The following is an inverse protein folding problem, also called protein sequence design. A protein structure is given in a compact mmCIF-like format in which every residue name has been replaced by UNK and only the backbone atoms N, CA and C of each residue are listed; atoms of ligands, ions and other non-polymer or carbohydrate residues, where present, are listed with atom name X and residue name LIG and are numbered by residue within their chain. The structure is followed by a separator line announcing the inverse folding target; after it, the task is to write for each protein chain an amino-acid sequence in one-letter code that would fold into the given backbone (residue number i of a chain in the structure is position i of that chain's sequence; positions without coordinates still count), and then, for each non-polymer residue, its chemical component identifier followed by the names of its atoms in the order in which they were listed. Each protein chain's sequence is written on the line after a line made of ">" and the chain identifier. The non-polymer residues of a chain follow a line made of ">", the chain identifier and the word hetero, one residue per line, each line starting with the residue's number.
data_IF_980760405997
#
_entry.id   IF_980760405997
#
_cell.length_a   1.000
_cell.length_b   1.000
_cell.length_c   1.000
_cell.angle_alpha   90.00
_cell.angle_beta   90.00
_cell.angle_gamma   90.00
#
_symmetry.space_group_name_H-M   'P 1'
#
loop_
_entity.id
_entity.type
_entity.pdbx_description
1 polymer ?
#
# COMPACT_ATOMS: atom_id res chain seq x y z
N UNK A 1 -40.08 -18.48 -17.12
CA UNK A 1 -39.13 -18.46 -15.53
C UNK A 1 -38.38 -19.50 -14.55
N UNK A 2 -37.71 -20.00 -14.97
CA UNK A 2 -36.35 -18.92 -15.12
C UNK A 2 -35.15 -20.36 -15.16
N UNK A 3 -34.85 -20.72 -16.11
CA UNK A 3 -34.15 -22.27 -15.99
C UNK A 3 -32.47 -21.70 -15.70
N UNK A 4 -32.06 -20.38 -15.77
CA UNK A 4 -30.73 -20.15 -14.96
C UNK A 4 -31.21 -19.80 -13.66
N UNK A 5 -32.36 -19.41 -12.95
CA UNK A 5 -32.06 -19.15 -11.61
C UNK A 5 -32.30 -20.31 -10.71
N UNK A 6 -33.03 -21.54 -11.42
CA UNK A 6 -33.13 -23.07 -10.88
C UNK A 6 -31.51 -23.73 -10.98
N UNK A 7 -31.00 -23.18 -12.32
CA UNK A 7 -29.28 -23.71 -12.35
C UNK A 7 -28.32 -23.12 -11.52
N UNK A 8 -28.38 -21.69 -11.08
CA UNK A 8 -27.42 -21.18 -10.17
C UNK A 8 -28.24 -21.39 -8.98
N UNK A 9 -29.15 -22.04 -8.36
CA UNK A 9 -29.63 -22.14 -7.21
C UNK A 9 -29.01 -23.95 -6.79
N UNK A 10 -29.33 -24.99 -7.91
CA UNK A 10 -28.38 -25.85 -7.79
C UNK A 10 -27.16 -25.95 -8.00
N UNK A 11 -26.17 -25.21 -8.60
CA UNK A 11 -24.72 -25.33 -8.40
C UNK A 11 -24.37 -24.48 -6.86
N UNK A 12 -25.50 -23.58 -6.11
CA UNK A 12 -25.34 -23.52 -4.68
C UNK A 12 -24.93 -24.16 -3.63
N UNK A 13 -25.56 -25.12 -3.75
CA UNK A 13 -25.62 -26.24 -3.39
C UNK A 13 -24.27 -27.16 -2.82
N UNK A 14 -23.97 -27.14 -3.72
CA UNK A 14 -22.25 -28.06 -4.58
C UNK A 14 -21.26 -27.01 -3.63
N UNK A 15 -21.29 -25.55 -4.15
CA UNK A 15 -20.41 -24.79 -3.88
C UNK A 15 -20.45 -23.67 -3.61
N UNK A 16 -20.44 -22.68 -2.98
CA UNK A 16 -20.67 -21.04 -2.65
C UNK A 16 -20.22 -20.11 -3.60
N UNK A 17 -20.94 -19.36 -4.04
CA UNK A 17 -20.45 -18.43 -4.99
C UNK A 17 -19.10 -17.52 -4.67
N UNK A 18 -18.58 -17.44 -5.30
CA UNK A 18 -17.31 -16.80 -5.03
C UNK A 18 -16.76 -15.51 -5.66
N UNK A 19 -17.03 -14.74 -5.14
CA UNK A 19 -16.30 -13.21 -5.37
C UNK A 19 -15.14 -12.28 -5.01
N UNK A 20 -14.42 -11.88 -6.09
CA UNK A 20 -13.12 -11.57 -5.65
C UNK A 20 -13.49 -10.23 -5.04
N UNK A 21 -12.71 -9.86 -4.19
CA UNK A 21 -12.95 -8.48 -3.55
C UNK A 21 -11.67 -7.99 -3.19
N UNK A 22 -11.41 -6.40 -3.37
CA UNK A 22 -10.03 -5.81 -2.86
C UNK A 22 -10.55 -4.91 -1.92
N UNK A 23 -10.07 -5.42 -0.64
CA UNK A 23 -10.38 -5.10 0.85
C UNK A 23 -9.05 -3.89 0.83
N UNK A 24 -9.09 -2.69 1.72
CA UNK A 24 -8.34 -1.65 1.53
C UNK A 24 -8.01 -2.01 3.77
N UNK A 25 -6.65 -1.68 3.93
CA UNK A 25 -6.71 -2.15 5.28
C UNK A 25 -5.31 -1.07 5.65
N UNK A 26 -6.14 -0.21 6.46
CA UNK A 26 -4.96 0.96 7.45
C UNK A 26 -4.25 0.75 8.44
N UNK A 27 -2.94 0.76 8.94
CA UNK A 27 -1.90 0.85 9.98
C UNK A 27 -1.35 2.03 10.00
N UNK A 28 -1.16 2.21 11.07
CA UNK A 28 -0.65 3.59 11.91
C UNK A 28 0.94 3.50 12.84
N UNK A 29 1.82 3.56 12.40
CA UNK A 29 3.22 3.29 13.13
C UNK A 29 3.82 4.71 13.44
N UNK A 30 4.18 4.73 14.87
CA UNK A 30 4.87 6.16 15.33
C UNK A 30 6.14 5.95 14.95
N UNK A 31 7.04 6.79 14.56
CA UNK A 31 8.87 6.95 13.98
C UNK A 31 9.39 7.80 15.29
N UNK A 32 9.55 6.99 16.48
CA UNK A 32 10.59 8.22 17.33
C UNK A 32 11.55 9.28 16.67
N UNK A 33 11.51 10.31 17.71
CA UNK A 33 12.81 11.49 16.79
C UNK A 33 14.37 10.98 17.17
N UNK A 34 15.08 11.57 16.78
CA UNK A 34 16.37 11.61 16.33
C UNK A 34 16.56 9.46 16.18
N UNK A 35 15.47 8.65 15.47
CA UNK A 35 16.14 7.82 14.36
C UNK A 35 16.68 7.88 13.03
N UNK A 36 17.51 6.93 12.82
CA UNK A 36 18.12 7.04 11.53
C UNK A 36 17.84 5.85 10.83
N UNK A 37 17.35 4.86 11.38
CA UNK A 37 16.40 3.50 10.94
C UNK A 37 15.42 3.40 11.58
N UNK A 38 14.26 2.50 10.55
CA UNK A 38 13.33 1.83 11.27
C UNK A 38 12.69 0.84 10.68
N UNK A 39 12.35 -0.38 11.71
CA UNK A 39 12.19 -1.27 11.21
C UNK A 39 10.76 -1.70 11.80
N UNK A 40 9.94 -2.17 11.11
CA UNK A 40 8.34 -2.51 11.92
C UNK A 40 7.88 -4.02 10.59
N UNK A 41 7.21 -4.56 11.52
CA UNK A 41 5.90 -5.68 10.41
C UNK A 41 4.93 -4.94 10.36
N UNK A 42 4.47 -4.64 9.35
CA UNK A 42 3.21 -4.17 8.38
C UNK A 42 1.74 -5.29 8.80
N UNK A 43 2.44 -6.02 8.06
CA UNK A 43 1.19 -7.45 7.68
C UNK A 43 1.36 -8.60 7.96
N UNK A 44 0.83 -9.22 9.19
CA UNK A 44 1.26 -10.60 9.49
C UNK A 44 0.71 -12.02 8.95
N UNK A 45 -0.72 -11.63 8.70
CA UNK A 45 -1.58 -12.61 8.05
C UNK A 45 -1.49 -13.29 6.46
N UNK A 46 -1.60 -12.02 6.01
CA UNK A 46 -1.84 -11.63 4.21
C UNK A 46 -0.99 -10.78 4.07
N UNK A 47 -0.10 -11.16 2.51
CA UNK A 47 0.62 -10.04 1.93
C UNK A 47 -0.38 -9.07 1.04
N UNK A 48 -0.50 -7.97 1.09
CA UNK A 48 -1.09 -6.52 0.10
C UNK A 48 -0.78 -6.75 -1.07
N UNK A 49 -1.82 -7.12 -2.10
CA UNK A 49 -0.95 -7.14 -3.45
C UNK A 49 0.06 -5.62 -3.58
N UNK A 50 -0.80 -4.56 -3.14
CA UNK A 50 -0.27 -2.94 -3.33
C UNK A 50 -0.09 -2.20 -2.05
N UNK A 51 0.61 -1.40 -1.74
CA UNK A 51 1.46 -1.09 -0.31
C UNK A 51 1.26 0.70 -0.68
N UNK A 52 0.65 1.33 -0.23
CA UNK A 52 0.74 2.86 0.09
C UNK A 52 0.98 3.14 1.38
N UNK A 53 2.23 4.33 1.13
CA UNK A 53 3.03 4.61 2.29
C UNK A 53 3.35 6.25 2.35
N UNK A 54 2.52 6.46 3.04
CA UNK A 54 2.99 7.97 3.34
C UNK A 54 3.46 8.27 5.21
N UNK A 55 4.25 9.42 4.63
CA UNK A 55 4.70 9.78 6.06
C UNK A 55 4.60 11.16 6.86
N UNK A 56 3.97 11.59 7.81
CA UNK A 56 3.81 12.95 8.50
C UNK A 56 4.03 13.24 9.71
N UNK A 57 3.97 14.37 9.89
CA UNK A 57 4.74 15.02 11.37
C UNK A 57 3.69 14.59 12.58
N UNK A 58 4.28 13.84 13.64
CA UNK A 58 3.29 13.66 14.69
C UNK A 58 2.17 14.78 14.79
N UNK A 59 2.33 15.88 15.04
CA UNK A 59 1.83 17.11 15.77
C UNK A 59 0.71 17.19 13.96
N UNK A 60 1.21 17.21 13.12
CA UNK A 60 0.08 17.15 11.89
C UNK A 60 -1.45 15.83 12.05
N UNK A 61 -0.88 14.87 12.43
CA UNK A 61 -1.29 14.01 12.53
C UNK A 61 -2.22 13.72 13.33
N UNK A 62 -2.10 14.60 14.85
CA UNK A 62 -2.77 14.25 15.84
C UNK A 62 -3.83 15.94 15.51
N UNK A 63 -3.60 16.57 14.75
CA UNK A 63 -4.26 17.52 14.07
C UNK A 63 -4.02 18.64 15.27
N UNK A 64 -3.31 20.05 14.89
CA UNK A 64 -3.21 21.53 15.11
C UNK A 64 -4.13 22.27 14.28
N UNK A 65 -4.17 23.89 14.71
CA UNK A 65 -5.25 24.50 14.59
C UNK A 65 -4.39 24.97 12.92
N UNK A 66 -2.92 25.03 12.87
CA UNK A 66 -2.52 25.59 12.16
C UNK A 66 -1.44 24.42 10.78
N UNK A 67 -1.83 23.15 11.31
CA UNK A 67 -1.53 22.35 10.63
C UNK A 67 -2.11 21.58 9.57
N UNK A 68 -1.68 20.49 8.71
CA UNK A 68 -2.92 19.52 7.78
C UNK A 68 -2.59 18.38 7.63
N UNK A 69 -2.73 17.01 7.85
CA UNK A 69 -2.66 15.58 7.83
C UNK A 69 -2.57 15.17 6.79
N UNK A 70 -2.46 16.36 5.81
CA UNK A 70 -2.42 15.62 4.12
C UNK A 70 -0.99 16.47 3.67
N UNK A 71 -0.36 16.92 4.51
CA UNK A 71 0.88 17.04 3.96
C UNK A 71 2.02 16.01 3.98
N UNK A 72 2.37 14.93 3.45
CA UNK A 72 2.99 13.93 3.36
C UNK A 72 4.25 14.46 2.62
N UNK A 73 5.38 14.31 3.46
CA UNK A 73 6.79 14.64 3.49
C UNK A 73 7.63 13.25 3.24
N UNK A 74 8.93 13.90 2.58
CA UNK A 74 10.14 12.81 2.62
C UNK A 74 11.02 12.48 4.01
N UNK A 75 10.89 13.42 5.27
CA UNK A 75 11.94 13.31 6.30
C UNK A 75 13.03 13.08 5.69
N UNK A 76 13.86 13.63 4.52
CA UNK A 76 14.94 13.18 3.98
C UNK A 76 15.56 11.65 4.40
N UNK A 77 14.29 10.73 3.93
CA UNK A 77 14.33 9.16 3.71
C UNK A 77 15.44 9.18 2.54
N UNK A 78 16.40 8.61 3.24
CA UNK A 78 17.99 7.85 1.90
C UNK A 78 17.30 6.05 1.26
N UNK A 79 16.68 5.36 2.23
CA UNK A 79 16.59 4.42 1.43
C UNK A 79 15.09 3.77 2.38
N UNK A 80 14.28 3.18 1.58
CA UNK A 80 12.94 2.02 1.61
C UNK A 80 12.76 0.96 0.85
N UNK A 81 12.33 0.03 1.71
CA UNK A 81 12.21 -1.42 1.32
C UNK A 81 11.07 -2.32 2.22
N UNK A 82 10.44 -3.23 1.60
CA UNK A 82 9.15 -3.66 1.71
C UNK A 82 10.07 -5.36 1.35
N UNK A 83 10.58 -6.35 2.76
CA UNK A 83 9.85 -7.55 2.45
C UNK A 83 9.15 -8.44 3.05
N UNK A 84 8.33 -9.11 1.53
CA UNK A 84 7.23 -9.82 1.72
C UNK A 84 7.62 -11.50 0.93
N UNK A 85 6.84 -12.24 2.35
CA UNK A 85 7.04 -13.92 1.57
C UNK A 85 9.15 -14.22 1.46
N UNK A 86 9.40 -13.27 2.51
CA UNK A 86 10.76 -13.39 1.33
C UNK A 86 11.81 -13.09 0.26
N UNK A 87 11.03 -11.93 -0.16
CA UNK A 87 11.28 -11.38 -1.64
C UNK A 87 11.29 -9.60 -0.63
N UNK A 88 12.39 -9.33 -1.61
CA UNK A 88 12.28 -7.52 -0.71
C UNK A 88 12.27 -6.99 -2.33
N UNK A 89 11.27 -5.63 -2.37
CA UNK A 89 11.19 -4.81 -3.24
C UNK A 89 11.17 -3.42 -2.89
N UNK A 90 12.31 -2.68 -3.27
CA UNK A 90 12.60 -2.97 -5.02
C UNK A 90 13.35 -3.90 -4.18
N UNK A 91 13.95 -4.80 -5.51
CA UNK A 91 14.90 -5.52 -5.89
C UNK A 91 16.44 -4.70 -5.78
N UNK A 92 16.58 -3.73 -6.48
CA UNK A 92 17.57 -2.79 -6.11
C UNK A 92 17.34 -1.54 -5.36
N UNK A 93 17.87 -1.39 -4.27
CA UNK A 93 17.66 -0.16 -3.35
C UNK A 93 18.07 0.55 -3.60
N UNK A 94 17.43 1.59 -3.16
CA UNK A 94 17.27 3.32 -3.49
C UNK A 94 18.47 3.88 -2.89
N UNK A 95 19.16 5.32 -3.23
CA UNK A 95 19.99 5.69 -2.72
C UNK A 95 19.39 7.56 -2.98
N UNK A 96 18.28 7.77 -2.05
CA UNK A 96 17.64 8.72 -2.13
C UNK A 96 18.07 9.97 -1.41
N UNK A 97 18.56 10.98 -2.03
CA UNK A 97 18.38 12.48 -1.40
C UNK A 97 18.13 13.56 -2.29
N UNK A 98 17.06 14.11 -1.46
CA UNK A 98 15.70 15.10 -1.99
C UNK A 98 16.21 16.48 -2.39
N UNK A 99 17.94 16.48 -1.55
CA UNK A 99 18.09 17.97 -1.46
C UNK A 99 19.26 17.90 -2.62
N UNK A 100 19.62 16.71 -3.50
CA UNK A 100 20.39 16.77 -4.78
C UNK A 100 19.46 17.00 -5.78
N UNK A 101 18.12 16.22 -5.55
CA UNK A 101 17.29 16.03 -6.79
C UNK A 101 17.17 14.16 -7.28
N UNK A 102 18.21 13.23 -5.85
CA UNK A 102 18.12 12.07 -6.13
C UNK A 102 16.54 11.21 -5.78
N UNK A 103 15.83 11.92 -6.35
CA UNK A 103 14.26 10.84 -5.84
C UNK A 103 13.43 10.85 -7.36
N UNK A 104 14.31 10.94 -8.55
CA UNK A 104 13.40 10.29 -9.78
C UNK A 104 12.49 8.93 -9.94
N UNK A 105 13.71 8.10 -9.71
CA UNK A 105 13.43 6.97 -9.72
C UNK A 105 12.28 6.28 -8.61
N UNK A 106 12.12 6.43 -7.56
CA UNK A 106 10.89 6.37 -6.48
C UNK A 106 10.11 6.89 -7.08
N UNK A 107 10.03 8.33 -7.57
CA UNK A 107 8.51 9.01 -8.44
C UNK A 107 8.06 8.29 -9.43
N UNK A 108 8.83 7.59 -10.18
CA UNK A 108 8.65 7.14 -11.46
C UNK A 108 7.78 5.65 -11.07
N UNK A 109 8.30 5.32 -9.89
CA UNK A 109 8.02 3.80 -9.31
C UNK A 109 6.55 3.63 -8.85
N UNK A 110 6.07 4.94 -8.23
CA UNK A 110 5.04 5.55 -7.49
C UNK A 110 4.35 5.65 -8.57
N UNK A 111 4.59 6.32 -9.76
CA UNK A 111 3.71 6.25 -10.73
C UNK A 111 3.08 5.40 -11.64
N UNK A 112 4.50 4.48 -11.68
CA UNK A 112 3.98 3.17 -12.45
C UNK A 112 2.97 2.16 -11.71
N UNK A 113 3.13 2.22 -10.21
CA UNK A 113 2.70 1.27 -9.31
C UNK A 113 0.94 1.57 -9.31
N UNK A 114 0.73 3.27 -9.06
CA UNK A 114 -0.30 3.45 -9.20
C UNK A 114 -1.35 3.70 -10.97
N UNK A 115 -0.18 3.13 -12.19
CA UNK A 115 -1.34 2.85 -13.07
C UNK A 115 -0.52 4.50 -13.97
N UNK A 116 -0.25 4.96 -14.04
CA UNK A 116 -0.28 6.34 -14.64
C UNK A 116 1.20 6.09 -15.59
N UNK A 117 1.99 5.75 -15.20
CA UNK A 117 3.38 5.45 -16.03
C UNK A 117 2.92 5.31 -17.16
N UNK A 118 3.55 6.15 -18.20
CA UNK A 118 3.37 5.49 -19.82
C UNK A 118 1.84 6.10 -20.28
N UNK A 119 1.14 5.95 -19.36
CA UNK A 119 -0.48 6.25 -19.91
C UNK A 119 -0.75 7.83 -20.08
N UNK A 120 -2.01 8.23 -21.00
CA UNK A 120 -1.76 9.96 -21.23
C UNK A 120 -3.07 10.33 -19.76
N UNK A 121 -3.09 9.77 -18.86
CA UNK A 121 -4.00 10.14 -17.87
C UNK A 121 -3.18 10.72 -16.61
N UNK A 122 -3.35 11.48 -15.52
CA UNK A 122 -2.57 11.81 -14.43
C UNK A 122 -3.27 12.08 -13.25
N UNK A 123 -2.88 11.33 -12.36
CA UNK A 123 -3.39 12.16 -10.42
C UNK A 123 -2.93 13.38 -9.84
N UNK A 124 -2.28 14.92 -11.22
CA UNK A 124 -1.99 15.73 -10.76
C UNK A 124 -1.04 15.93 -9.80
N UNK A 125 -0.14 14.64 -9.34
CA UNK A 125 1.04 14.79 -8.76
C UNK A 125 2.53 15.14 -9.31
N UNK A 126 2.71 16.18 -9.84
CA UNK A 126 4.42 16.27 -10.32
C UNK A 126 5.18 16.38 -9.85
N UNK A 127 6.61 15.56 -10.42
CA UNK A 127 7.50 15.27 -9.45
C UNK A 127 7.96 16.60 -8.22
N UNK A 128 7.59 17.57 -8.93
CA UNK A 128 8.04 19.07 -7.77
C UNK A 128 7.23 18.73 -6.45
N UNK A 129 5.84 18.37 -6.66
CA UNK A 129 4.67 18.26 -5.77
C UNK A 129 4.85 17.25 -4.57
N UNK A 130 5.53 16.13 -5.48
CA UNK A 130 6.40 14.71 -4.65
C UNK A 130 7.09 15.83 -4.11
N UNK A 131 8.00 16.21 -4.23
CA UNK A 131 9.28 16.07 -3.41
C UNK A 131 9.22 17.52 -2.38
N UNK A 132 8.16 19.02 -2.79
CA UNK A 132 8.66 20.30 -2.28
C UNK A 132 6.68 20.41 -1.86
N UNK A 133 6.16 19.57 -1.94
CA UNK A 133 4.52 20.44 -1.64
C UNK A 133 3.54 19.44 -0.83
N UNK A 134 4.40 18.27 -0.40
CA UNK A 134 3.11 17.55 0.38
C UNK A 134 2.88 16.40 0.11
N UNK A 135 3.41 15.83 -1.17
CA UNK A 135 2.25 14.57 -1.77
C UNK A 135 3.66 13.81 -1.79
N UNK A 136 4.83 13.41 -1.47
CA UNK A 136 5.29 12.37 -1.23
C UNK A 136 4.62 10.82 -0.62
N UNK A 137 4.27 10.19 -1.43
CA UNK A 137 3.88 9.07 -1.09
C UNK A 137 4.77 7.37 -2.05
N UNK A 138 5.22 6.70 -1.20
CA UNK A 138 5.92 4.83 -1.25
C UNK A 138 4.92 4.78 -1.86
N UNK A 139 5.09 3.92 -3.16
CA UNK A 139 3.88 2.74 -3.83
C UNK A 139 4.43 1.66 -4.20
N UNK A 140 4.39 0.66 -3.54
CA UNK A 140 5.35 -1.09 -3.96
C UNK A 140 4.39 -1.55 -4.18
N UNK A 141 4.04 -2.01 -5.70
CA UNK A 141 3.67 -3.16 -6.53
C UNK A 141 4.23 -4.57 -5.87
N UNK A 142 3.31 -5.32 -5.19
CA UNK A 142 3.71 -6.65 -4.95
C UNK A 142 3.34 -8.04 -5.60
N UNK A 143 2.34 -7.64 -6.68
CA UNK A 143 1.57 -8.80 -7.87
C UNK A 143 3.17 -9.36 -8.50
N UNK A 144 2.58 -10.47 -8.95
CA UNK A 144 3.51 -11.45 -9.51
C UNK A 144 3.97 -10.95 -10.87
N UNK A 145 2.86 -10.45 -11.13
CA UNK A 145 3.21 -9.73 -12.71
C UNK A 145 3.55 -8.52 -13.03
N UNK A 146 4.00 -7.73 -12.25
CA UNK A 146 3.91 -6.05 -12.20
C UNK A 146 3.29 -5.56 -12.65
N UNK A 147 2.27 -5.69 -13.32
CA UNK A 147 0.85 -5.45 -14.11
C UNK A 147 -0.70 -5.26 -13.11
N UNK A 148 -0.52 -4.22 -12.51
CA UNK A 148 -2.08 -4.48 -11.67
C UNK A 148 -3.20 -3.20 -12.63
N UNK A 149 -3.23 -3.59 -13.68
CA UNK A 149 -3.87 -2.26 -14.61
C UNK A 149 -5.36 -2.45 -14.80
N UNK A 150 -5.83 -3.01 -13.94
CA UNK A 150 -7.33 -3.28 -13.95
C UNK A 150 -8.23 -4.19 -12.63
N UNK A 151 -9.21 -4.07 -12.58
CA UNK A 151 -10.34 -4.39 -11.29
C UNK A 151 -10.89 -5.73 -11.61
N UNK A 152 -10.44 -6.08 -12.75
CA UNK A 152 -10.81 -7.55 -13.25
C UNK A 152 -9.48 -8.25 -12.79
N UNK A 153 -8.42 -7.67 -12.58
CA UNK A 153 -7.01 -9.19 -11.87
C UNK A 153 -7.15 -9.63 -10.77
N UNK A 154 -7.40 -10.43 -10.22
CA UNK A 154 -7.63 -10.78 -9.34
C UNK A 154 -6.22 -11.91 -9.32
N UNK A 155 -4.82 -11.51 -8.17
CA UNK A 155 -4.13 -12.34 -8.25
C UNK A 155 -4.68 -13.69 -6.80
N UNK A 156 -3.48 -14.32 -6.97
CA UNK A 156 -3.21 -15.29 -5.89
C UNK A 156 -2.94 -15.04 -4.32
N UNK A 157 -4.11 -15.54 -3.35
CA UNK A 157 -3.61 -14.38 -1.99
C UNK A 157 -3.10 -15.44 -1.39
N UNK A 158 -1.94 -14.48 -1.41
CA UNK A 158 -0.42 -15.31 -0.41
C UNK A 158 -0.73 -15.17 0.97
N UNK A 159 -0.59 -15.80 2.00
CA UNK A 159 -0.12 -15.53 3.24
C UNK A 159 1.17 -15.42 3.45
N UNK A 160 1.48 -14.51 4.72
CA UNK A 160 2.80 -14.40 5.42
C UNK A 160 2.81 -12.76 5.84
N UNK A 161 4.28 -12.63 6.45
CA UNK A 161 4.45 -11.34 6.86
C UNK A 161 4.83 -10.37 5.69
N UNK A 162 4.77 -9.25 6.31
CA UNK A 162 5.20 -7.86 5.45
C UNK A 162 5.99 -7.14 6.30
N UNK A 163 7.47 -7.17 6.04
CA UNK A 163 7.42 -5.90 6.81
C UNK A 163 8.44 -4.79 5.80
N UNK A 164 8.95 -3.10 6.59
CA UNK A 164 9.05 -2.44 6.34
C UNK A 164 10.57 -2.21 6.48
N UNK A 165 11.49 -1.68 5.61
CA UNK A 165 12.55 -1.09 6.56
C UNK A 165 13.12 0.49 5.83
N UNK A 166 13.00 1.10 6.94
CA UNK A 166 13.53 2.95 6.29
C UNK A 166 15.04 2.84 7.07
N UNK A 167 15.29 4.39 5.88
CA UNK A 167 16.45 4.70 6.42
C UNK A 167 16.74 6.10 6.19
N UNK A 168 17.51 6.90 6.99
CA UNK A 168 17.31 8.26 6.96
C UNK A 168 18.78 8.72 6.92
N UNK A 169 18.75 9.93 6.14
CA UNK A 169 19.62 11.18 5.70
C UNK A 169 20.00 12.10 7.01
N UNK A 170 18.81 12.29 7.47
CA UNK A 170 18.89 13.27 8.66
C UNK A 170 18.00 11.88 9.94
N UNK A 171 18.63 12.63 10.95
CA UNK A 171 17.89 11.67 12.13
C UNK A 171 16.00 11.97 11.87
N UNK A 172 15.16 11.85 12.44
CA UNK A 172 14.02 11.78 12.54
C UNK A 172 13.82 13.34 13.35
N UNK A 173 12.85 13.80 12.69
CA UNK A 173 12.75 15.53 13.35
C UNK A 173 12.14 15.07 14.96
N UNK A 174 12.15 16.34 15.90
CA UNK A 174 11.81 16.32 16.98
C UNK A 174 10.01 16.26 17.27
N UNK A 175 9.67 15.69 18.29
CA UNK A 175 8.29 15.09 18.08
C UNK A 175 7.54 13.78 17.20
N UNK A 176 8.56 13.22 16.65
CA UNK A 176 8.24 12.34 15.73
C UNK A 176 7.61 12.16 14.42
N UNK A 177 7.82 11.16 13.97
CA UNK A 177 6.58 10.84 12.51
C UNK A 177 6.06 9.65 12.95
N UNK A 178 4.47 9.96 11.76
CA UNK A 178 3.98 8.81 11.74
C UNK A 178 3.78 8.93 10.44
N UNK A 179 4.05 7.02 9.89
CA UNK A 179 4.14 6.03 9.19
C UNK A 179 2.68 6.10 8.79
N UNK A 180 1.73 6.53 7.80
CA UNK A 180 0.53 5.71 7.62
C UNK A 180 0.48 4.83 6.31
N UNK A 181 0.48 3.72 6.53
CA UNK A 181 0.49 2.15 5.78
C UNK A 181 -0.60 1.84 5.32
N UNK A 182 -1.29 1.81 4.21
CA UNK A 182 -2.52 1.16 3.20
C UNK A 182 -1.98 0.67 2.76
N UNK A 183 -2.65 -0.97 2.67
CA UNK A 183 -2.38 -2.20 1.77
C UNK A 183 -3.90 -2.47 1.16
N UNK A 184 -3.81 -2.87 -0.02
CA UNK A 184 -4.64 -3.38 -1.02
C UNK A 184 -4.38 -4.76 -0.57
N UNK A 185 -5.45 -5.54 -0.14
CA UNK A 185 -5.77 -7.07 0.20
C UNK A 185 -6.39 -7.47 -0.65
N UNK A 186 -6.35 -8.80 -1.83
CA UNK A 186 -7.13 -9.48 -2.23
C UNK A 186 -7.72 -10.53 -1.62
N UNK A 187 -8.93 -10.56 -1.63
CA UNK A 187 -10.05 -11.26 -0.55
C UNK A 187 -11.16 -12.26 -1.29
N UNK A 188 -11.77 -13.06 -0.74
CA UNK A 188 -12.79 -13.73 -1.10
C UNK A 188 -14.60 -13.32 -0.16
N UNK A 189 -15.11 -13.19 -1.44
CA UNK A 189 -16.57 -13.19 -0.52
C UNK A 189 -17.07 -14.26 -0.58
N UNK A 190 -17.42 -14.91 0.01
CA UNK A 190 -18.59 -16.38 -0.60
C UNK A 190 -20.07 -16.20 0.20
N UNK A 191 -20.64 -16.87 -0.68
CA UNK A 191 -22.28 -16.34 -0.64
C UNK A 191 -22.70 -18.17 -0.82
N UNK A 192 -23.52 -18.86 0.37
CA UNK A 192 -23.55 -20.40 0.33
C UNK A 192 -25.16 -20.01 0.05
N UNK A 193 -26.09 -21.61 -0.24
CA UNK A 193 -27.00 -21.43 -0.36
C UNK A 193 -27.99 -20.91 0.51
N UNK A 194 -27.35 -20.90 1.83
CA UNK A 194 -28.50 -19.83 2.79
C UNK A 194 -28.46 -18.99 2.48
N UNK A 195 -27.84 -18.29 1.34
CA UNK A 195 -27.40 -16.83 1.86
C UNK A 195 -26.69 -16.32 2.88
N UNK A 196 -25.94 -16.85 3.69
CA UNK A 196 -24.84 -16.90 4.60
C UNK A 196 -23.76 -16.30 3.71
N UNK A 197 -23.44 -15.18 4.17
CA UNK A 197 -21.98 -14.27 3.65
C UNK A 197 -20.59 -15.10 5.07
N UNK A 198 -19.53 -15.25 3.99
CA UNK A 198 -18.48 -16.13 4.53
C UNK A 198 -16.93 -14.83 4.05
N UNK A 199 -16.36 -14.85 4.62
CA UNK A 199 -14.86 -14.44 3.84
C UNK A 199 -13.80 -15.64 4.40
N UNK A 200 -12.61 -15.38 3.33
CA UNK A 200 -11.52 -16.04 3.54
C UNK A 200 -10.52 -15.85 4.61
N UNK A 201 -10.79 -14.87 5.46
CA UNK A 201 -10.12 -14.37 6.51
C UNK A 201 -10.71 -14.57 7.85
N UNK A 202 -10.14 -15.40 8.19
CA UNK A 202 -10.79 -15.17 10.29
C UNK A 202 -10.31 -13.90 10.63
N UNK A 203 -11.70 -13.43 11.16
CA UNK A 203 -11.79 -11.85 11.86
C UNK A 203 -10.95 -12.24 12.98
#
# INVERSE_FOLDING_TARGET
>A
MDSLAFDIAKKLEIKPARYPIRKTSLKSLFISENRTEFNANLWTDQVPRRIILGMVDNKDFVGRQRTTPFYFQHFNLRDISITAGGVTFPAAPYSLDFSKGNYARIYHDMQEAVGYAGSLESNGISMFRYAYAGYCFFVFNLTNSQEDNGPEMFDLIKNGTTSIRMTFNEPVPSGGIVLVAMGEIDSLLMLDRNRTISTDISV
#
